data_IF_033753505489
#
_entry.id   IF_033753505489
#
_cell.length_a   1.000
_cell.length_b   1.000
_cell.length_c   1.000
_cell.angle_alpha   90.00
_cell.angle_beta   90.00
_cell.angle_gamma   90.00
#
_symmetry.space_group_name_H-M   'P 1'
#
loop_
_entity.id
_entity.type
_entity.pdbx_description
1 polymer ?
#
# COMPACT_ATOMS: atom_id res chain seq x y z
N UNK A 1 57.94 20.60 25.26
CA UNK A 1 58.10 19.42 25.31
C UNK A 1 56.57 19.52 24.32
N UNK A 2 56.79 19.91 22.63
CA UNK A 2 57.29 19.09 21.82
C UNK A 2 55.66 18.13 21.58
N UNK A 3 55.26 18.61 20.21
CA UNK A 3 54.56 18.02 19.51
C UNK A 3 54.75 16.63 19.17
N UNK A 4 53.47 15.87 19.15
CA UNK A 4 53.55 14.51 18.52
C UNK A 4 52.74 14.89 17.46
N UNK A 5 52.65 14.84 15.99
CA UNK A 5 52.41 14.78 15.34
C UNK A 5 51.46 13.33 14.78
N UNK A 6 49.85 13.23 14.86
CA UNK A 6 49.30 11.58 14.02
C UNK A 6 50.34 11.45 13.00
N UNK A 7 51.15 10.31 12.94
CA UNK A 7 52.08 9.38 12.01
C UNK A 7 50.78 8.56 11.60
N UNK A 8 51.37 8.94 10.05
CA UNK A 8 50.43 8.28 9.05
C UNK A 8 50.80 6.67 8.98
N UNK A 9 50.11 5.76 8.55
CA UNK A 9 50.48 4.20 8.73
C UNK A 9 51.49 4.06 7.20
N UNK A 10 52.62 3.50 7.99
CA UNK A 10 53.85 3.31 6.60
C UNK A 10 53.06 2.21 5.43
N UNK A 11 53.97 3.31 3.97
CA UNK A 11 53.03 2.89 2.78
C UNK A 11 53.69 0.97 2.75
N UNK A 12 54.95 0.47 3.39
CA UNK A 12 55.62 -0.61 3.38
C UNK A 12 54.61 -1.93 3.61
N UNK A 13 53.08 -1.46 3.91
CA UNK A 13 51.93 -2.34 4.26
C UNK A 13 51.24 -2.92 2.84
N UNK A 14 51.24 -1.63 2.10
CA UNK A 14 50.39 -2.07 1.10
C UNK A 14 51.00 -2.86 -0.23
N UNK A 15 52.81 -3.23 0.14
CA UNK A 15 53.50 -4.09 -1.72
C UNK A 15 53.78 -5.66 -1.16
N UNK A 16 53.01 -5.95 -0.23
CA UNK A 16 53.01 -7.39 0.40
C UNK A 16 51.91 -8.14 -0.24
N UNK A 17 51.02 -7.31 -0.77
CA UNK A 17 49.88 -7.94 -1.54
C UNK A 17 49.70 -7.66 -2.76
N UNK A 18 50.57 -7.12 -3.22
CA UNK A 18 51.03 -7.24 -4.84
C UNK A 18 51.65 -8.47 -5.05
N UNK A 19 52.10 -9.25 -4.75
CA UNK A 19 53.03 -10.64 -5.10
C UNK A 19 52.21 -12.21 -5.06
N UNK A 20 50.76 -11.80 -5.03
CA UNK A 20 49.90 -13.37 -5.12
C UNK A 20 48.69 -12.99 -6.04
N UNK A 21 49.49 -12.73 -7.00
CA UNK A 21 48.92 -12.93 -8.65
C UNK A 21 49.14 -14.52 -8.84
N UNK A 22 48.10 -15.23 -8.61
CA UNK A 22 48.42 -16.24 -8.72
C UNK A 22 46.73 -17.17 -8.51
N UNK A 23 46.57 -17.04 -10.12
CA UNK A 23 44.78 -17.64 -10.70
C UNK A 23 44.06 -18.65 -9.72
N UNK A 24 43.32 -17.75 -9.66
CA UNK A 24 41.61 -18.39 -9.57
C UNK A 24 41.17 -18.44 -8.07
N UNK A 25 40.23 -17.21 -7.78
CA UNK A 25 39.26 -17.29 -6.79
C UNK A 25 38.23 -16.01 -7.10
N UNK A 26 38.59 -14.98 -8.45
CA UNK A 26 37.58 -13.75 -8.73
C UNK A 26 36.37 -14.61 -9.26
N UNK A 27 36.20 -15.73 -9.53
CA UNK A 27 34.91 -16.23 -10.60
C UNK A 27 34.15 -16.74 -9.98
N UNK A 28 33.75 -16.82 -8.63
CA UNK A 28 33.02 -17.76 -7.73
C UNK A 28 31.75 -17.15 -6.80
N UNK A 29 31.82 -15.80 -7.04
CA UNK A 29 30.32 -14.98 -7.06
C UNK A 29 29.75 -14.73 -8.39
N UNK A 30 29.39 -14.83 -9.27
CA UNK A 30 28.84 -15.29 -9.80
C UNK A 30 27.74 -16.03 -10.20
N UNK A 31 26.22 -15.58 -9.42
CA UNK A 31 25.64 -16.15 -8.94
C UNK A 31 25.23 -16.90 -10.23
N UNK A 32 25.04 -17.73 -10.53
CA UNK A 32 24.95 -19.19 -11.94
C UNK A 32 23.30 -18.43 -12.02
N UNK A 33 23.33 -17.15 -13.18
CA UNK A 33 22.11 -16.67 -13.74
C UNK A 33 21.76 -17.49 -14.63
N UNK A 34 20.87 -18.42 -14.58
CA UNK A 34 20.79 -18.91 -15.87
C UNK A 34 20.19 -18.39 -16.76
N UNK A 35 20.11 -18.93 -18.18
CA UNK A 35 20.12 -18.15 -19.03
C UNK A 35 18.68 -17.04 -19.18
N UNK A 36 17.50 -18.00 -18.64
CA UNK A 36 16.27 -17.30 -18.28
C UNK A 36 16.52 -16.07 -17.51
N UNK A 37 17.14 -15.71 -16.65
CA UNK A 37 17.22 -15.12 -15.39
C UNK A 37 18.14 -13.68 -16.24
N UNK A 38 18.83 -13.88 -17.36
CA UNK A 38 19.34 -13.38 -17.96
C UNK A 38 18.51 -12.51 -19.31
N UNK A 39 17.84 -12.95 -19.40
CA UNK A 39 16.40 -13.03 -20.74
C UNK A 39 15.50 -12.06 -19.65
N UNK A 40 15.60 -12.48 -18.83
CA UNK A 40 14.13 -11.56 -17.71
C UNK A 40 14.90 -10.27 -17.39
N UNK A 41 16.07 -10.67 -16.81
CA UNK A 41 16.95 -9.02 -16.61
C UNK A 41 16.81 -7.77 -17.74
N UNK A 42 17.22 -8.82 -19.09
CA UNK A 42 17.01 -7.86 -19.78
C UNK A 42 15.90 -7.60 -20.78
N UNK A 43 14.70 -8.24 -20.24
CA UNK A 43 13.58 -7.97 -20.41
C UNK A 43 12.83 -6.23 -19.06
N UNK A 44 13.46 -6.51 -18.22
CA UNK A 44 14.21 -5.51 -17.03
C UNK A 44 12.99 -5.72 -15.61
N UNK A 45 13.35 -6.80 -15.37
CA UNK A 45 12.56 -7.72 -14.34
C UNK A 45 14.14 -7.71 -13.39
N UNK A 46 13.12 -7.23 -12.01
CA UNK A 46 14.41 -7.43 -10.60
C UNK A 46 15.01 -8.17 -10.43
N UNK A 47 16.20 -8.50 -10.61
CA UNK A 47 16.76 -9.80 -10.09
C UNK A 47 17.55 -9.19 -8.97
N UNK A 48 17.68 -8.50 -8.37
CA UNK A 48 18.65 -7.91 -6.90
C UNK A 48 18.04 -9.25 -5.38
N UNK A 49 16.60 -9.50 -5.86
CA UNK A 49 16.29 -10.33 -4.69
C UNK A 49 16.19 -9.74 -3.37
N UNK A 50 17.09 -10.38 -2.24
CA UNK A 50 16.88 -9.79 -1.14
C UNK A 50 17.83 -9.26 -0.65
N UNK A 51 19.24 -9.26 -1.64
CA UNK A 51 20.26 -8.53 -1.82
C UNK A 51 20.21 -6.86 -1.21
N UNK A 52 21.11 -6.75 -0.61
CA UNK A 52 20.91 -5.29 -0.32
C UNK A 52 21.38 -4.05 -1.59
N UNK A 53 20.48 -3.13 -2.18
CA UNK A 53 20.86 -2.46 -3.35
C UNK A 53 22.30 -1.45 -2.79
N UNK A 54 23.46 -1.95 -4.15
CA UNK A 54 24.48 -1.23 -4.08
C UNK A 54 24.49 0.44 -3.91
N UNK A 55 25.39 1.16 -3.51
CA UNK A 55 25.42 2.27 -3.20
C UNK A 55 25.35 2.85 -4.65
N UNK A 56 26.25 2.58 -5.73
CA UNK A 56 26.45 3.23 -7.00
C UNK A 56 25.13 2.80 -7.75
N UNK A 57 23.98 2.03 -7.53
CA UNK A 57 22.81 1.54 -8.29
C UNK A 57 21.72 2.50 -7.37
N UNK A 58 21.85 3.25 -6.21
CA UNK A 58 20.94 4.20 -5.71
C UNK A 58 21.17 5.62 -6.69
N UNK A 59 20.32 5.46 -7.47
CA UNK A 59 20.80 7.00 -8.18
C UNK A 59 19.05 7.60 -8.44
N UNK A 60 18.43 7.32 -7.41
CA UNK A 60 17.24 8.26 -7.11
C UNK A 60 16.97 9.47 -6.42
N UNK A 61 17.34 10.53 -7.08
CA UNK A 61 17.54 11.90 -6.30
C UNK A 61 15.71 12.14 -6.18
N UNK A 62 15.15 11.98 -6.09
CA UNK A 62 13.44 12.38 -6.44
C UNK A 62 12.80 11.98 -5.22
N UNK A 63 13.22 12.78 -4.09
CA UNK A 63 12.64 12.55 -2.57
C UNK A 63 11.03 12.28 -3.09
N UNK A 64 10.18 13.51 -3.24
CA UNK A 64 8.96 13.60 -3.52
C UNK A 64 8.43 12.45 -4.71
N UNK A 65 8.95 11.64 -4.86
CA UNK A 65 8.35 10.54 -5.74
C UNK A 65 7.97 9.45 -4.61
N UNK A 66 8.47 9.72 -3.71
CA UNK A 66 7.29 8.77 -2.82
C UNK A 66 5.97 9.09 -1.86
N UNK A 67 6.08 10.45 -2.07
CA UNK A 67 4.88 11.06 -2.15
C UNK A 67 3.47 10.65 -2.94
N UNK A 68 4.23 10.63 -4.29
CA UNK A 68 3.23 10.13 -5.06
C UNK A 68 3.29 8.50 -5.54
N UNK A 69 3.72 7.63 -4.76
CA UNK A 69 4.09 6.13 -4.76
C UNK A 69 2.89 6.14 -3.71
N UNK A 70 2.71 6.68 -2.96
CA UNK A 70 2.07 6.53 -1.42
C UNK A 70 0.82 6.91 -1.85
N UNK A 71 0.50 7.94 -2.52
CA UNK A 71 -0.84 8.70 -3.03
C UNK A 71 -1.23 7.17 -3.66
N UNK A 72 -0.62 6.84 -5.03
CA UNK A 72 -0.66 5.89 -5.78
C UNK A 72 -1.83 4.67 -4.84
N UNK A 73 -1.17 4.12 -4.17
CA UNK A 73 -1.50 2.88 -3.53
C UNK A 73 -2.25 3.09 -2.39
N UNK A 74 -2.62 4.48 -1.74
CA UNK A 74 -3.80 4.69 -1.41
C UNK A 74 -5.31 5.15 -1.76
N UNK A 75 -4.92 5.87 -2.97
CA UNK A 75 -6.30 6.43 -3.92
C UNK A 75 -6.96 5.16 -4.49
N UNK A 76 -7.54 4.22 -3.32
CA UNK A 76 -8.40 3.11 -4.06
C UNK A 76 -9.98 2.60 -3.38
N UNK A 77 -10.15 2.08 -3.57
CA UNK A 77 -11.77 1.58 -2.93
C UNK A 77 -11.81 0.76 -1.52
N UNK A 78 -10.54 0.20 -1.15
CA UNK A 78 -10.38 -0.35 -0.22
C UNK A 78 -10.95 0.38 1.17
N UNK A 79 -9.71 2.19 1.45
CA UNK A 79 -9.91 2.64 2.56
C UNK A 79 -11.53 3.16 2.52
N UNK A 80 -12.72 3.31 1.52
CA UNK A 80 -13.90 3.83 1.93
C UNK A 80 -14.55 2.32 2.33
N UNK A 81 -13.99 1.10 1.94
CA UNK A 81 -14.75 -0.35 2.38
C UNK A 81 -14.29 -0.44 3.58
N UNK A 82 -13.50 -0.25 3.82
CA UNK A 82 -12.99 -0.24 5.16
C UNK A 82 -13.80 0.90 6.72
N UNK A 83 -13.59 2.35 6.18
CA UNK A 83 -14.70 3.45 6.74
C UNK A 83 -16.27 2.68 6.99
N UNK A 84 -16.14 2.26 5.44
CA UNK A 84 -18.14 1.88 5.71
C UNK A 84 -18.39 0.70 7.18
N UNK A 85 -17.18 0.05 7.27
CA UNK A 85 -17.48 -0.71 8.34
C UNK A 85 -18.12 -0.03 9.79
N UNK A 86 -17.40 1.23 9.96
CA UNK A 86 -17.40 1.70 11.25
C UNK A 86 -19.28 1.96 11.51
N UNK A 87 -19.77 2.52 10.58
CA UNK A 87 -21.39 2.31 10.57
C UNK A 87 -21.97 1.40 10.63
N UNK A 88 -21.60 0.60 9.79
CA UNK A 88 -22.48 -0.64 8.97
C UNK A 88 -22.07 -2.27 9.49
N UNK A 89 -20.84 -2.02 10.35
CA UNK A 89 -20.46 -2.98 11.20
C UNK A 89 -20.22 -3.05 12.49
N UNK A 90 -19.98 -2.00 12.99
CA UNK A 90 -19.41 -1.63 14.30
C UNK A 90 -20.71 -0.55 14.87
N UNK A 91 -21.85 0.09 14.36
CA UNK A 91 -22.86 0.57 14.75
C UNK A 91 -22.17 1.96 15.13
N UNK A 92 -21.18 2.40 14.45
CA UNK A 92 -20.87 3.63 14.88
C UNK A 92 -21.54 5.04 14.31
N UNK A 93 -21.51 6.09 14.71
CA UNK A 93 -22.30 7.27 13.75
C UNK A 93 -21.20 7.71 13.08
N UNK A 94 -21.44 8.61 12.38
CA UNK A 94 -20.44 9.16 11.66
C UNK A 94 -19.60 10.20 12.20
N UNK A 95 -19.83 10.77 13.02
CA UNK A 95 -19.06 11.79 13.95
C UNK A 95 -18.04 11.00 14.52
N UNK A 96 -18.33 9.89 15.13
CA UNK A 96 -17.61 8.81 15.81
C UNK A 96 -16.63 8.16 14.99
N UNK A 97 -17.39 7.41 14.06
CA UNK A 97 -16.35 6.89 13.16
C UNK A 97 -14.93 8.01 12.61
N UNK A 98 -15.30 9.07 12.50
CA UNK A 98 -14.27 9.90 11.65
C UNK A 98 -13.47 10.47 12.58
N UNK A 99 -13.79 10.78 13.69
CA UNK A 99 -12.77 11.05 14.48
C UNK A 99 -11.93 10.11 14.92
N UNK A 100 -12.33 8.60 15.33
CA UNK A 100 -11.49 8.00 15.24
C UNK A 100 -10.65 7.80 14.09
N UNK A 101 -11.24 7.21 12.95
CA UNK A 101 -10.03 7.56 11.81
C UNK A 101 -8.93 8.15 11.49
N UNK A 102 -9.54 9.87 12.32
CA UNK A 102 -8.83 11.06 12.47
C UNK A 102 -7.63 10.76 13.31
N UNK A 103 -7.52 10.65 14.64
CA UNK A 103 -6.98 10.31 15.46
C UNK A 103 -5.74 9.60 15.80
N UNK A 104 -6.79 7.98 14.86
CA UNK A 104 -5.80 6.71 14.73
C UNK A 104 -5.18 6.60 13.85
N UNK A 105 -5.41 7.54 12.75
CA UNK A 105 -4.59 7.23 11.37
C UNK A 105 -3.32 8.75 11.70
N UNK A 106 -3.38 9.44 12.67
CA UNK A 106 -2.42 10.12 13.18
C UNK A 106 -1.41 9.46 14.05
N UNK A 107 -1.69 8.72 14.69
CA UNK A 107 -0.81 8.12 15.58
C UNK A 107 -0.34 6.66 15.05
N UNK A 108 -1.24 6.21 14.23
CA UNK A 108 -0.16 4.73 13.25
C UNK A 108 0.00 5.07 11.71
N UNK A 109 -0.07 5.97 11.53
CA UNK A 109 0.98 6.42 10.06
C UNK A 109 2.30 6.87 10.52
N UNK A 110 2.90 7.69 11.87
CA UNK A 110 4.31 7.58 12.12
C UNK A 110 5.03 6.66 12.31
N UNK A 111 4.87 4.92 12.46
CA UNK A 111 5.40 3.86 12.88
C UNK A 111 5.94 4.02 10.98
N UNK A 112 5.01 4.02 10.23
CA UNK A 112 5.21 3.23 9.00
C UNK A 112 6.04 4.54 8.30
N UNK A 113 6.16 5.96 8.88
CA UNK A 113 6.89 7.20 7.70
C UNK A 113 7.97 7.13 8.60
N UNK A 114 8.45 6.76 9.64
CA UNK A 114 9.95 6.48 10.61
C UNK A 114 10.21 5.41 9.80
N UNK A 115 10.06 4.18 9.96
CA UNK A 115 10.42 3.07 9.13
C UNK A 115 11.21 3.64 7.73
N UNK A 116 10.35 3.88 6.77
CA UNK A 116 10.61 4.27 5.33
C UNK A 116 11.94 4.73 5.51
N UNK A 117 12.18 5.72 6.37
CA UNK A 117 13.55 6.63 6.72
C UNK A 117 15.05 5.85 6.35
N UNK A 118 14.80 4.49 7.16
CA UNK A 118 16.31 3.58 6.67
C UNK A 118 16.35 2.72 5.82
N UNK A 119 14.92 3.45 4.88
CA UNK A 119 15.44 2.24 2.99
C UNK A 119 16.90 2.88 2.74
N UNK A 120 16.61 4.29 2.32
CA UNK A 120 17.89 5.24 1.74
C UNK A 120 19.22 4.57 2.04
N UNK A 121 19.24 4.78 3.45
CA UNK A 121 20.39 4.25 4.10
C UNK A 121 21.00 3.16 3.97
N UNK A 122 19.86 1.91 4.87
CA UNK A 122 20.51 0.86 4.49
C UNK A 122 20.29 0.30 2.84
N UNK A 123 19.69 0.29 1.85
CA UNK A 123 19.48 0.20 0.96
C UNK A 123 18.96 -1.31 1.14
N UNK A 124 18.06 -1.53 2.26
CA UNK A 124 17.71 -3.47 2.78
C UNK A 124 16.40 -3.01 2.50
N UNK A 125 15.45 -3.95 1.89
CA UNK A 125 13.97 -3.98 2.39
C UNK A 125 13.72 -4.18 3.69
N UNK A 126 12.25 -3.56 4.07
CA UNK A 126 11.87 -3.68 5.20
C UNK A 126 11.77 -4.84 5.85
N UNK A 127 11.58 -5.90 5.24
CA UNK A 127 11.45 -7.30 5.76
C UNK A 127 12.87 -7.91 6.24
N UNK A 128 13.78 -7.39 5.36
CA UNK A 128 15.30 -7.95 5.37
C UNK A 128 15.83 -7.44 6.70
N UNK A 129 15.14 -6.03 6.93
CA UNK A 129 15.75 -5.38 8.28
C UNK A 129 15.10 -5.52 9.09
N UNK A 130 13.94 -6.28 9.30
CA UNK A 130 13.28 -6.86 10.45
C UNK A 130 14.31 -8.15 11.29
N UNK A 131 15.54 -8.49 10.24
CA UNK A 131 15.97 -9.44 10.91
C UNK A 131 16.90 -9.01 12.03
N UNK A 132 16.79 -7.56 12.22
CA UNK A 132 18.08 -7.40 13.59
C UNK A 132 17.01 -7.30 14.53
N UNK A 133 15.63 -7.38 14.34
CA UNK A 133 15.16 -7.24 15.81
C UNK A 133 15.17 -8.47 16.36
N UNK A 134 14.42 -9.38 15.35
CA UNK A 134 13.90 -10.67 15.43
C UNK A 134 14.97 -12.05 15.44
N UNK A 135 16.22 -11.18 14.81
CA UNK A 135 17.33 -12.31 14.41
C UNK A 135 16.88 -13.29 13.18
N UNK A 136 17.65 -14.12 12.80
CA UNK A 136 17.63 -15.06 11.33
C UNK A 136 16.33 -15.51 11.31
N UNK A 137 15.85 -16.53 11.93
CA UNK A 137 15.01 -17.55 12.32
C UNK A 137 13.34 -17.33 12.38
N UNK A 138 13.17 -16.34 13.62
CA UNK A 138 12.23 -15.90 14.27
C UNK A 138 11.68 -14.72 13.35
N UNK A 139 12.68 -13.92 12.67
CA UNK A 139 11.61 -13.25 11.62
C UNK A 139 10.59 -13.64 10.83
N UNK A 140 11.01 -15.34 10.40
CA UNK A 140 9.95 -15.96 9.49
C UNK A 140 8.38 -15.95 9.91
N UNK A 141 8.34 -15.98 11.20
CA UNK A 141 7.25 -15.26 11.99
C UNK A 141 6.27 -13.96 11.67
N UNK A 142 6.80 -12.92 11.91
CA UNK A 142 6.37 -11.22 11.18
C UNK A 142 6.51 -11.57 9.82
N UNK A 143 7.36 -12.15 8.96
CA UNK A 143 7.58 -12.24 7.46
C UNK A 143 5.79 -13.21 7.00
N UNK A 144 5.89 -14.09 7.45
CA UNK A 144 4.40 -14.80 7.17
C UNK A 144 3.15 -14.22 7.31
N UNK A 145 3.02 -13.49 9.11
CA UNK A 145 1.82 -12.48 9.18
C UNK A 145 1.75 -11.83 8.09
N UNK A 146 3.06 -10.94 8.00
CA UNK A 146 2.63 -9.67 7.37
C UNK A 146 2.24 -10.30 5.69
N UNK A 147 2.65 -11.18 5.08
CA UNK A 147 1.87 -11.88 4.07
C UNK A 147 0.96 -12.32 3.95
N UNK A 148 0.49 -12.88 5.25
CA UNK A 148 -1.18 -13.10 5.15
C UNK A 148 -1.38 -11.57 5.08
N UNK A 149 -1.24 -10.63 6.27
CA UNK A 149 -1.94 -9.16 5.40
C UNK A 149 -1.83 -8.63 4.36
N UNK A 150 -1.22 -8.71 3.36
CA UNK A 150 -1.03 -8.12 2.24
C UNK A 150 -2.04 -8.86 0.79
N UNK A 151 -1.82 -10.47 1.51
CA UNK A 151 -2.79 -11.47 0.98
C UNK A 151 -4.33 -10.99 1.09
N UNK A 152 -4.92 -11.07 2.48
CA UNK A 152 -5.91 -10.48 2.84
C UNK A 152 -6.48 -8.81 2.16
N UNK A 153 -5.08 -7.94 2.02
CA UNK A 153 -6.34 -7.25 1.22
C UNK A 153 -6.37 -7.35 -0.12
N UNK A 154 -5.55 -8.02 -0.84
CA UNK A 154 -5.74 -8.64 -2.15
C UNK A 154 -7.19 -9.68 -2.53
N UNK A 155 -7.29 -10.08 -1.66
CA UNK A 155 -8.78 -10.63 -1.58
C UNK A 155 -9.77 -9.69 -1.20
N UNK A 156 -9.58 -8.80 -0.76
CA UNK A 156 -10.81 -7.78 -0.37
C UNK A 156 -10.80 -6.82 -1.62
N UNK A 157 -9.75 -6.53 -1.73
CA UNK A 157 -9.74 -5.81 -3.19
C UNK A 157 -10.80 -6.56 -4.71
N UNK A 158 -10.43 -7.77 -4.45
CA UNK A 158 -10.79 -8.52 -5.60
C UNK A 158 -12.27 -9.37 -5.43
N UNK A 159 -12.65 -9.50 -3.89
CA UNK A 159 -14.12 -9.27 -3.30
C UNK A 159 -14.82 -7.93 -4.17
N UNK A 160 -14.48 -6.57 -3.76
CA UNK A 160 -14.94 -5.72 -3.61
C UNK A 160 -15.29 -5.54 -5.48
N UNK A 161 -14.13 -5.42 -6.24
CA UNK A 161 -14.10 -5.75 -7.99
C UNK A 161 -15.03 -6.57 -8.83
N UNK A 162 -15.45 -7.93 -7.69
CA UNK A 162 -16.28 -8.91 -8.09
C UNK A 162 -17.59 -8.50 -7.98
N UNK A 163 -18.04 -7.89 -7.16
CA UNK A 163 -19.36 -7.40 -6.27
C UNK A 163 -19.47 -6.63 -7.52
N UNK A 164 -18.42 -5.57 -7.29
CA UNK A 164 -19.11 -4.25 -8.68
C UNK A 164 -19.19 -4.83 -10.11
N UNK A 165 -18.42 -5.77 -10.48
CA UNK A 165 -18.62 -6.03 -11.99
C UNK A 165 -19.81 -7.15 -11.91
N UNK A 166 -20.82 -7.89 -10.62
CA UNK A 166 -22.27 -8.39 -10.35
C UNK A 166 -22.71 -7.55 -10.55
N UNK A 167 -22.97 -6.23 -9.78
CA UNK A 167 -23.95 -4.92 -9.57
C UNK A 167 -24.44 -4.33 -10.75
N UNK A 168 -23.57 -4.54 -11.79
CA UNK A 168 -24.02 -3.78 -13.19
C UNK A 168 -24.37 -5.01 -14.00
N UNK A 169 -24.76 -6.22 -13.72
CA UNK A 169 -24.83 -7.23 -15.09
C UNK A 169 -26.17 -7.77 -14.69
N UNK A 170 -27.17 -6.98 -13.77
CA UNK A 170 -28.58 -7.63 -13.74
C UNK A 170 -28.67 -8.80 -13.50
N UNK A 171 -27.66 -9.57 -12.53
CA UNK A 171 -28.13 -11.08 -12.32
C UNK A 171 -27.41 -11.87 -13.22
N UNK A 172 -26.55 -11.33 -14.54
CA UNK A 172 -25.91 -12.75 -14.99
C UNK A 172 -24.31 -12.61 -14.82
N UNK A 173 -24.21 -12.39 -13.62
CA UNK A 173 -22.85 -12.72 -13.14
C UNK A 173 -22.90 -12.37 -12.01
N UNK A 174 -22.61 -13.62 -11.13
CA UNK A 174 -22.92 -14.06 -9.56
C UNK A 174 -21.38 -13.48 -8.98
N UNK A 175 -21.47 -12.68 -7.71
CA UNK A 175 -19.92 -12.39 -7.43
C UNK A 175 -18.89 -12.65 -7.13
N UNK A 176 -19.22 -14.77 -6.85
CA UNK A 176 -17.95 -15.22 -6.78
C UNK A 176 -17.65 -15.47 -8.26
N UNK A 177 -17.96 -15.64 -9.47
CA UNK A 177 -17.25 -15.51 -10.52
C UNK A 177 -16.78 -14.10 -11.00
N UNK A 178 -17.26 -12.87 -10.55
CA UNK A 178 -16.87 -11.59 -10.72
C UNK A 178 -15.32 -11.31 -9.90
N UNK A 179 -15.41 -12.30 -8.95
CA UNK A 179 -14.11 -12.25 -7.78
C UNK A 179 -13.03 -13.02 -8.53
N UNK A 180 -13.52 -14.38 -9.43
CA UNK A 180 -12.12 -14.93 -10.05
C UNK A 180 -11.66 -14.68 -11.49
N UNK A 181 -12.85 -14.08 -11.98
CA UNK A 181 -12.24 -13.01 -13.47
C UNK A 181 -11.63 -11.72 -12.84
N UNK A 182 -11.74 -11.09 -11.93
CA UNK A 182 -10.95 -9.97 -11.56
C UNK A 182 -9.13 -10.21 -11.08
N UNK A 183 -9.61 -11.53 -10.32
CA UNK A 183 -8.49 -12.12 -9.50
C UNK A 183 -7.52 -12.61 -10.41
N UNK A 184 -7.86 -12.86 -11.27
CA UNK A 184 -7.38 -13.66 -12.66
C UNK A 184 -6.62 -12.24 -13.82
N UNK A 185 -7.29 -11.39 -13.62
CA UNK A 185 -7.03 -10.44 -14.64
C UNK A 185 -5.82 -9.64 -13.75
N UNK A 186 -6.12 -9.39 -12.52
CA UNK A 186 -4.88 -8.82 -11.51
C UNK A 186 -3.71 -9.99 -12.10
N UNK A 187 -3.88 -11.40 -11.42
CA UNK A 187 -2.68 -11.96 -11.89
C UNK A 187 -1.98 -11.68 -13.50
N UNK A 188 -2.66 -11.62 -13.98
CA UNK A 188 -2.39 -11.66 -15.57
C UNK A 188 -1.26 -10.02 -15.68
N UNK A 189 -1.73 -8.99 -14.70
CA UNK A 189 -0.66 -7.77 -15.52
C UNK A 189 0.15 -7.92 -14.07
N UNK A 190 0.11 -8.63 -12.81
CA UNK A 190 1.80 -9.24 -12.47
C UNK A 190 2.67 -9.65 -13.00
N UNK A 191 2.17 -10.20 -14.51
CA UNK A 191 3.38 -10.65 -15.21
C UNK A 191 4.05 -9.87 -16.31
N UNK A 192 3.27 -8.84 -16.31
CA UNK A 192 3.89 -7.91 -17.63
C UNK A 192 4.69 -7.26 -17.15
N UNK A 193 5.75 -7.27 -15.85
CA UNK A 193 6.86 -6.83 -15.31
C UNK A 193 7.12 -5.56 -15.07
N UNK A 194 7.84 -5.56 -14.05
CA UNK A 194 8.42 -3.89 -13.29
C UNK A 194 8.06 -3.00 -14.16
N UNK A 195 8.88 -2.72 -15.83
CA UNK A 195 8.41 -1.42 -16.26
C UNK A 195 7.40 -0.96 -16.60
N UNK A 196 5.80 -1.81 -16.88
CA UNK A 196 4.53 -1.75 -17.28
C UNK A 196 4.01 -1.53 -16.21
N UNK A 197 4.40 -2.16 -14.85
CA UNK A 197 3.61 -2.02 -13.63
C UNK A 197 4.03 -0.75 -13.29
N UNK A 198 5.29 -0.43 -13.54
CA UNK A 198 5.73 1.52 -12.53
C UNK A 198 5.38 2.10 -13.51
N UNK A 199 4.54 1.93 -14.29
CA UNK A 199 4.25 2.95 -15.50
C UNK A 199 2.78 2.60 -15.23
N UNK A 200 1.72 1.97 -15.00
CA UNK A 200 0.85 2.08 -14.53
C UNK A 200 0.11 2.45 -13.11
N UNK A 201 0.78 2.24 -12.05
CA UNK A 201 1.25 2.56 -11.36
C UNK A 201 1.14 3.87 -10.57
N UNK A 202 1.76 5.11 -11.45
CA UNK A 202 2.35 6.47 -11.39
C UNK A 202 0.69 7.25 -11.96
N UNK A 203 -0.05 6.54 -12.75
CA UNK A 203 -1.17 6.96 -13.55
C UNK A 203 -2.19 6.46 -12.59
N UNK A 204 -2.62 4.98 -11.88
CA UNK A 204 -3.75 4.62 -11.83
C UNK A 204 -4.56 5.10 -10.84
N UNK A 205 -3.76 6.13 -10.25
CA UNK A 205 -4.56 6.22 -9.16
C UNK A 205 -5.70 7.57 -9.76
N UNK A 206 -5.59 8.22 -10.43
CA UNK A 206 -6.61 9.47 -11.45
C UNK A 206 -7.58 8.54 -11.98
N UNK A 207 -7.81 7.55 -12.43
CA UNK A 207 -9.24 7.19 -13.01
C UNK A 207 -9.67 6.55 -11.65
N UNK A 208 -8.73 5.88 -10.67
CA UNK A 208 -9.58 5.69 -9.14
C UNK A 208 -10.33 7.09 -8.93
N UNK A 209 -9.29 8.09 -8.79
CA UNK A 209 -10.08 9.35 -8.00
C UNK A 209 -11.38 10.32 -8.84
N UNK A 210 -11.44 10.32 -10.23
CA UNK A 210 -12.88 10.84 -10.66
C UNK A 210 -13.69 9.77 -10.50
N UNK A 211 -13.30 8.19 -10.42
CA UNK A 211 -14.44 7.33 -10.28
C UNK A 211 -15.30 7.77 -8.78
N UNK A 212 -14.31 7.81 -7.98
CA UNK A 212 -14.52 8.51 -6.25
C UNK A 212 -15.25 9.58 -6.28
N UNK A 213 -14.80 10.56 -6.87
CA UNK A 213 -15.26 11.79 -7.65
C UNK A 213 -17.04 11.70 -7.90
N UNK A 214 -16.61 10.79 -9.15
CA UNK A 214 -18.51 10.95 -9.56
C UNK A 214 -19.17 10.25 -8.80
N UNK A 215 -18.93 9.39 -8.07
CA UNK A 215 -19.52 8.98 -7.32
C UNK A 215 -20.46 9.34 -6.22
N UNK A 216 -19.13 10.34 -5.68
CA UNK A 216 -19.68 10.90 -3.99
C UNK A 216 -20.61 12.05 -5.02
N UNK A 217 -20.46 12.57 -6.34
CA UNK A 217 -20.67 13.65 -6.79
C UNK A 217 -22.46 13.20 -6.78
N UNK A 218 -22.20 12.17 -7.41
CA UNK A 218 -23.50 11.58 -8.04
C UNK A 218 -24.75 11.25 -6.91
N UNK A 219 -24.32 10.68 -5.71
CA UNK A 219 -24.64 9.91 -4.56
C UNK A 219 -24.68 11.33 -3.46
N UNK A 220 -24.01 12.22 -3.83
CA UNK A 220 -24.06 13.54 -2.52
C UNK A 220 -24.96 13.90 -1.88
N UNK A 221 -25.86 14.14 -2.36
CA UNK A 221 -27.14 14.69 -1.84
C UNK A 221 -27.78 13.52 -0.68
N UNK A 222 -27.59 12.09 -0.84
CA UNK A 222 -27.93 11.85 0.43
C UNK A 222 -27.09 11.06 1.52
N UNK A 223 -25.76 12.18 1.78
CA UNK A 223 -24.91 11.70 2.48
C UNK A 223 -25.11 12.62 4.09
N UNK A 224 -26.19 13.37 3.74
CA UNK A 224 -26.88 14.27 5.12
C UNK A 224 -27.57 13.51 6.02
N UNK A 225 -28.27 12.06 5.04
CA UNK A 225 -29.24 11.19 5.81
C UNK A 225 -28.86 10.15 6.60
N UNK A 226 -27.76 10.55 7.39
CA UNK A 226 -26.96 9.89 8.33
C UNK A 226 -27.68 8.83 9.31
N UNK A 227 -27.68 7.63 9.67
CA UNK A 227 -28.08 6.54 10.26
C UNK A 227 -28.24 7.24 11.85
N UNK A 228 -28.95 7.34 12.74
CA UNK A 228 -28.57 7.93 14.30
C UNK A 228 -28.40 6.23 15.01
N UNK A 229 -27.35 6.79 15.70
CA UNK A 229 -26.92 5.20 16.56
C UNK A 229 -26.36 5.87 18.05
N UNK A 230 -26.72 5.14 19.14
CA UNK A 230 -26.07 5.34 19.92
C UNK A 230 -25.12 5.17 20.50
N UNK A 231 -24.49 6.20 21.48
CA UNK A 231 -23.53 6.67 22.02
C UNK A 231 -22.51 5.60 22.08
N UNK A 232 -21.50 5.42 21.66
CA UNK A 232 -20.66 4.11 21.31
C UNK A 232 -20.22 3.45 23.12
N UNK A 233 -20.35 2.64 23.07
CA UNK A 233 -19.15 2.05 24.10
C UNK A 233 -17.94 2.51 23.90
N UNK A 234 -16.73 2.11 24.63
CA UNK A 234 -15.76 2.32 24.89
C UNK A 234 -14.56 0.98 23.79
N UNK A 235 -15.42 -0.32 24.14
CA UNK A 235 -15.04 -1.73 23.61
C UNK A 235 -15.80 -1.66 22.21
N UNK A 236 -16.60 -0.80 21.76
CA UNK A 236 -16.37 -0.84 20.04
C UNK A 236 -15.92 0.60 19.39
N UNK A 237 -15.33 1.55 20.34
CA UNK A 237 -14.60 2.40 20.07
C UNK A 237 -12.89 1.91 19.79
N UNK A 238 -12.61 0.75 20.63
CA UNK A 238 -11.56 0.26 20.83
C UNK A 238 -11.62 -0.65 19.65
N UNK A 239 -12.18 -1.14 19.20
CA UNK A 239 -12.32 -2.70 18.09
C UNK A 239 -12.46 -1.81 16.62
N UNK A 240 -13.24 -0.61 16.52
CA UNK A 240 -12.73 0.08 15.37
C UNK A 240 -11.61 0.93 15.65
N UNK A 241 -11.00 1.42 15.98
CA UNK A 241 -9.74 1.57 16.09
C UNK A 241 -8.44 0.30 15.76
N UNK A 242 -8.77 -0.69 16.43
CA UNK A 242 -7.78 -1.84 16.22
C UNK A 242 -7.83 -2.28 14.56
N UNK A 243 -9.13 -1.93 13.80
CA UNK A 243 -9.58 -2.01 12.52
C UNK A 243 -8.19 -0.96 11.99
N UNK A 244 -8.40 0.20 12.38
CA UNK A 244 -8.33 1.43 11.63
C UNK A 244 -6.51 1.07 11.60
N UNK A 245 -5.91 0.34 12.76
CA UNK A 245 -4.66 0.37 13.75
C UNK A 245 -4.03 -0.64 12.29
N UNK A 246 -4.75 -1.70 12.18
CA UNK A 246 -4.73 -3.17 11.17
C UNK A 246 -4.87 -2.84 10.34
N UNK A 247 -5.23 -1.50 9.59
CA UNK A 247 -5.11 -1.36 8.01
C UNK A 247 -4.08 -0.13 7.73
N UNK A 248 -3.35 0.43 8.70
CA UNK A 248 -2.56 1.39 8.60
C UNK A 248 -1.07 0.66 9.19
N UNK A 249 -0.97 0.16 9.85
CA UNK A 249 0.42 -0.05 10.47
C UNK A 249 1.43 -1.20 9.61
N UNK A 250 0.21 -2.24 8.84
CA UNK A 250 0.57 -3.30 7.83
C UNK A 250 1.99 -2.13 6.72
N UNK A 251 1.38 -1.55 6.33
CA UNK A 251 2.24 -0.56 5.56
C UNK A 251 3.71 -0.38 5.92
N UNK A 252 3.76 -0.71 6.89
CA UNK A 252 5.38 -0.21 7.88
C UNK A 252 6.60 -1.54 7.81
N UNK A 253 5.62 -2.62 7.09
CA UNK A 253 6.48 -3.23 6.62
C UNK A 253 6.97 -3.39 5.08
N UNK A 254 6.08 -2.41 4.51
CA UNK A 254 6.65 -2.49 2.91
C UNK A 254 7.26 -1.05 2.79
N UNK A 255 7.22 0.26 3.68
CA UNK A 255 8.09 1.32 3.52
C UNK A 255 9.07 1.46 3.23
N UNK A 256 10.02 0.72 3.37
CA UNK A 256 11.59 0.96 3.25
C UNK A 256 11.70 -0.05 1.96
N UNK A 257 10.65 -0.46 1.43
CA UNK A 257 11.40 -0.89 -0.19
C UNK A 257 11.07 0.28 -1.13
N UNK A 258 10.57 1.46 -1.44
CA UNK A 258 10.49 2.14 -1.97
C UNK A 258 11.33 3.02 -2.03
N UNK A 259 12.06 2.95 -1.42
CA UNK A 259 13.35 4.33 -0.66
C UNK A 259 14.27 3.24 -0.62
N UNK A 260 14.71 2.16 -1.42
CA UNK A 260 15.90 1.30 -0.78
C UNK A 260 16.96 1.78 -2.46
N UNK A 261 16.52 2.34 -3.42
CA UNK A 261 16.63 3.47 -4.56
C UNK A 261 16.89 4.46 -4.50
N UNK A 262 17.05 5.07 -3.14
CA UNK A 262 16.95 6.54 -3.23
C UNK A 262 18.84 6.82 -2.48
N UNK A 263 19.59 7.79 -3.14
CA UNK A 263 20.66 8.43 -2.63
C UNK A 263 20.52 8.40 -0.93
N UNK A 264 21.61 7.72 -0.26
CA UNK A 264 22.00 7.61 0.63
C UNK A 264 22.24 8.92 1.63
N UNK A 265 22.26 10.28 1.08
CA UNK A 265 22.38 11.42 1.32
C UNK A 265 20.89 12.50 1.32
N UNK A 266 20.15 11.34 0.92
CA UNK A 266 18.41 11.79 0.92
C UNK A 266 17.91 12.15 2.35
N UNK A 267 17.48 13.08 2.69
CA UNK A 267 16.78 13.78 3.78
C UNK A 267 15.67 12.81 4.81
N UNK A 268 16.16 12.29 5.59
CA UNK A 268 14.72 11.53 6.45
C UNK A 268 13.95 12.10 6.64
N UNK A 269 14.13 13.93 7.35
CA UNK A 269 13.12 14.40 7.31
C UNK A 269 11.95 14.75 5.93
N UNK A 270 12.48 14.48 4.93
CA UNK A 270 11.39 14.58 3.71
C UNK A 270 11.12 13.45 3.37
N UNK A 271 11.78 12.04 3.73
CA UNK A 271 11.18 10.90 3.46
C UNK A 271 10.10 10.48 4.45
N UNK A 272 10.07 11.33 5.79
CA UNK A 272 9.17 11.00 6.47
C UNK A 272 7.91 12.02 6.07
N UNK A 273 8.12 12.94 5.73
CA UNK A 273 6.78 13.97 5.70
C UNK A 273 5.99 13.06 4.47
N UNK A 274 6.79 12.91 3.07
CA UNK A 274 6.59 12.41 2.09
C UNK A 274 5.57 11.32 2.46
N UNK A 275 6.48 10.36 2.91
CA UNK A 275 5.76 9.17 3.48
C UNK A 275 4.28 9.21 3.89
N UNK A 276 4.49 10.09 5.46
CA UNK A 276 3.26 10.64 6.80
C UNK A 276 2.33 11.19 5.30
N UNK A 277 2.51 12.13 4.57
CA UNK A 277 1.46 12.65 3.94
C UNK A 277 0.59 12.11 2.82
N UNK A 278 1.96 11.36 1.84
CA UNK A 278 1.06 10.38 1.07
C UNK A 278 0.44 9.12 1.47
N UNK A 279 0.46 8.66 2.40
CA UNK A 279 -0.52 7.68 3.15
C UNK A 279 -1.35 8.70 3.84
N UNK A 280 -1.57 9.33 4.70
CA UNK A 280 -2.33 9.70 5.67
C UNK A 280 -3.51 10.74 4.40
N UNK A 281 -3.04 11.93 3.50
CA UNK A 281 -3.80 12.49 2.79
C UNK A 281 -4.95 12.28 2.17
N UNK A 282 -4.62 11.08 1.66
CA UNK A 282 -5.42 9.83 0.50
C UNK A 282 -6.39 9.16 1.44
N UNK A 283 -6.05 8.77 2.44
CA UNK A 283 -6.43 7.71 2.70
C UNK A 283 -7.90 8.05 4.18
N UNK A 284 -7.38 8.71 4.98
CA UNK A 284 -8.17 9.65 5.97
C UNK A 284 -9.17 9.83 5.19
N UNK A 285 -9.63 11.04 4.32
CA UNK A 285 -10.87 10.89 3.46
C UNK A 285 -11.23 10.33 2.94
N UNK A 286 -10.82 9.10 2.42
CA UNK A 286 -11.59 8.13 1.67
C UNK A 286 -12.39 7.23 3.11
N UNK A 287 -11.25 6.92 4.11
CA UNK A 287 -12.32 6.23 5.12
C UNK A 287 -13.28 7.11 5.65
N UNK A 288 -13.33 8.92 5.70
CA UNK A 288 -14.31 9.37 6.43
C UNK A 288 -15.49 9.24 5.20
N UNK A 289 -15.19 9.26 4.08
CA UNK A 289 -15.99 9.30 3.18
C UNK A 289 -17.22 7.93 2.78
N UNK A 290 -16.48 6.61 3.76
CA UNK A 290 -16.69 5.51 3.64
C UNK A 290 -17.60 5.24 4.97
N UNK A 291 -17.14 5.83 5.48
CA UNK A 291 -17.96 6.29 6.74
C UNK A 291 -19.53 6.87 6.93
N UNK A 292 -18.94 8.01 5.91
CA UNK A 292 -20.45 8.78 5.43
C UNK A 292 -21.24 7.85 4.28
N UNK A 293 -21.15 7.25 3.75
CA UNK A 293 -21.49 6.07 2.56
C UNK A 293 -22.51 5.37 4.11
N UNK A 294 -21.51 4.59 4.54
CA UNK A 294 -22.10 3.49 5.63
C UNK A 294 -23.18 3.90 6.34
N UNK A 295 -23.17 5.31 6.74
CA UNK A 295 -24.02 5.97 7.99
C UNK A 295 -25.12 6.01 7.37
N UNK A 296 -25.32 6.66 6.00
CA UNK A 296 -26.38 6.94 4.77
C UNK A 296 -27.36 5.85 4.68
N UNK A 297 -26.79 4.57 4.56
CA UNK A 297 -27.20 3.76 3.46
C UNK A 297 -28.39 3.19 4.26
N UNK A 298 -28.30 3.06 5.42
CA UNK A 298 -29.67 2.48 5.69
C UNK A 298 -30.90 3.14 5.95
N UNK A 299 -30.60 4.85 5.76
CA UNK A 299 -32.14 5.56 5.51
C UNK A 299 -31.92 5.72 3.95
N UNK A 300 -31.25 5.56 3.17
CA UNK A 300 -31.40 5.34 1.78
C UNK A 300 -31.98 4.27 0.42
N UNK A 301 -32.71 4.04 0.88
CA UNK A 301 -33.56 2.57 0.49
C UNK A 301 -32.66 1.72 -0.56
N UNK A 302 -32.54 2.63 -1.78
CA UNK A 302 -31.76 2.02 -2.94
C UNK A 302 -30.06 1.89 -2.44
N UNK A 303 -29.66 2.47 -1.52
CA UNK A 303 -27.92 1.73 -1.14
C UNK A 303 -27.97 0.78 -0.53
N UNK A 304 -29.34 0.54 0.89
CA UNK A 304 -29.40 -0.10 1.32
C UNK A 304 -30.21 -1.96 0.40
N UNK A 305 -30.70 -1.61 -0.54
CA UNK A 305 -30.79 -2.70 -1.44
C UNK A 305 -29.66 -3.16 -2.20
N UNK A 306 -29.02 -2.53 -2.88
CA UNK A 306 -27.84 -2.32 -3.01
C UNK A 306 -26.94 -3.37 -2.35
N UNK A 307 -26.68 -2.92 -0.87
CA UNK A 307 -26.06 -3.43 0.07
C UNK A 307 -26.92 -5.02 0.79
N UNK A 308 -27.90 -5.38 0.64
CA UNK A 308 -28.30 -6.29 0.65
C UNK A 308 -28.17 -7.52 -0.65
N UNK A 309 -27.74 -6.96 -1.94
CA UNK A 309 -27.74 -7.52 -3.19
C UNK A 309 -26.23 -7.73 -3.32
N UNK A 310 -25.49 -6.97 -3.26
CA UNK A 310 -23.95 -6.96 -3.32
C UNK A 310 -23.44 -6.44 -2.73
N UNK A 311 -23.84 -6.10 -1.46
CA UNK A 311 -22.27 -5.40 -0.62
C UNK A 311 -21.90 -4.52 -1.29
N UNK A 312 -20.65 -3.46 -0.96
CA UNK A 312 -20.28 -2.68 -1.00
C UNK A 312 -20.35 -2.45 -2.65
N UNK A 313 -20.14 -3.29 -3.44
CA UNK A 313 -20.41 -3.39 -4.71
C UNK A 313 -21.76 -2.57 -5.66
N UNK A 314 -22.87 -2.82 -4.65
CA UNK A 314 -24.19 -2.77 -4.96
C UNK A 314 -24.89 -1.08 -4.83
N UNK A 315 -23.72 -0.71 -3.19
CA UNK A 315 -23.92 0.30 -2.92
C UNK A 315 -23.68 1.45 -3.91
N UNK A 316 -22.44 1.22 -4.20
CA UNK A 316 -21.38 2.09 -5.52
C UNK A 316 -22.81 2.24 -6.71
N UNK A 317 -22.78 1.12 -7.34
CA UNK A 317 -23.72 1.13 -8.27
C UNK A 317 -25.12 1.86 -8.11
N UNK A 318 -25.85 1.40 -7.15
CA UNK A 318 -26.68 2.37 -6.40
C UNK A 318 -26.18 4.13 -6.23
N UNK A 319 -25.05 4.16 -6.18
CA UNK A 319 -24.95 5.78 -6.47
C UNK A 319 -24.65 6.47 -7.44
N UNK A 320 -24.38 5.57 -8.53
CA UNK A 320 -24.41 5.84 -9.97
C UNK A 320 -24.93 5.48 -10.61
N UNK A 321 -26.29 5.07 -10.20
CA UNK A 321 -27.75 5.25 -11.00
C UNK A 321 -28.22 6.37 -11.74
N UNK A 322 -27.76 7.53 -10.99
CA UNK A 322 -28.12 9.01 -11.55
C UNK A 322 -27.50 8.99 -12.83
N UNK A 323 -26.09 8.17 -12.96
CA UNK A 323 -25.39 8.77 -14.09
C UNK A 323 -25.81 7.89 -15.42
N UNK A 324 -26.73 7.09 -15.42
CA UNK A 324 -26.93 6.09 -15.99
C UNK A 324 -25.78 5.34 -16.88
N UNK A 325 -26.02 5.17 -18.49
CA UNK A 325 -24.95 4.07 -18.48
C UNK A 325 -23.56 4.16 -18.25
N UNK A 326 -23.42 5.37 -18.10
CA UNK A 326 -21.93 6.22 -17.51
C UNK A 326 -21.81 5.75 -16.74
N UNK A 327 -22.45 5.39 -15.24
CA UNK A 327 -22.32 4.98 -14.00
C UNK A 327 -22.03 3.70 -14.30
N UNK A 328 -22.84 2.65 -14.87
CA UNK A 328 -22.30 1.42 -14.94
C UNK A 328 -20.72 1.32 -15.38
N UNK A 329 -20.05 1.91 -16.34
CA UNK A 329 -18.95 2.15 -16.69
C UNK A 329 -18.27 2.77 -15.17
N UNK A 330 -18.58 3.65 -14.77
CA UNK A 330 -17.30 3.86 -13.56
C UNK A 330 -17.41 2.73 -12.43
N UNK A 331 -18.43 2.21 -12.22
CA UNK A 331 -18.51 1.08 -11.34
C UNK A 331 -17.39 -0.04 -11.81
N UNK A 332 -17.23 -0.40 -12.46
CA UNK A 332 -15.78 -1.42 -13.43
C UNK A 332 -14.50 -0.65 -13.22
#
# INVERSE_FOLDING_TARGET
MSDQAYKEPNANVLDEEKGLSGSGKDADIEVAQSWSLKKFASLGVETGGIVPIPVTDRTNTRIHGIFTLWLTMSVNLLPIVTGMTGPLGYGLGLRDSSLIILFFSILCTVPVAYLATLGPKTGMRQMIQARFSFGYYLVSVPVILNLATLTGFCVIDSVVGGESLSAITHGHLTPDVGIVVIAILAMLVCFCGFKILHRYERFAWIPALVAIVIATGTGGKHLSNQAVYPAPEASTVLSFAALIAGFLIPWAALAGDFAVYMVPEASSAKVFVYTYSGLFLPTVPLLVLGAAIGGACPNVPSWQAGYDSTSVGGVLAAMLEPAGGFGKFVVV
#
